data_IF_366274194392
#
_entry.id   IF_366274194392
#
_cell.length_a   1.000
_cell.length_b   1.000
_cell.length_c   1.000
_cell.angle_alpha   90.00
_cell.angle_beta   90.00
_cell.angle_gamma   90.00
#
_symmetry.space_group_name_H-M   'P 1'
#
loop_
_entity.id
_entity.type
_entity.pdbx_description
1 polymer ?
#
# COMPACT_ATOMS: atom_id res chain seq x y z
N UNK A 1 -39.17 36.38 -29.08
CA UNK A 1 -37.66 35.96 -29.13
C UNK A 1 -36.88 35.29 -27.76
N UNK A 2 -37.54 34.63 -26.82
CA UNK A 2 -36.21 34.16 -25.94
C UNK A 2 -35.46 33.40 -26.07
N UNK A 3 -34.25 34.75 -25.23
CA UNK A 3 -32.86 34.15 -25.32
C UNK A 3 -32.91 33.24 -23.86
N UNK A 4 -32.85 31.99 -24.77
CA UNK A 4 -32.17 30.89 -23.44
C UNK A 4 -30.76 31.17 -22.49
N UNK A 5 -30.92 31.51 -21.55
CA UNK A 5 -29.42 31.99 -20.86
C UNK A 5 -29.35 30.32 -20.41
N UNK A 6 -27.86 29.73 -21.01
CA UNK A 6 -27.54 28.65 -20.78
C UNK A 6 -27.01 28.92 -19.11
N UNK A 7 -27.24 28.57 -18.43
CA UNK A 7 -26.14 28.63 -17.35
C UNK A 7 -24.66 28.03 -17.13
N UNK A 8 -23.71 28.63 -17.52
CA UNK A 8 -22.70 28.49 -17.55
C UNK A 8 -22.16 27.55 -16.38
N UNK A 9 -22.03 26.44 -16.99
CA UNK A 9 -21.01 25.43 -15.45
C UNK A 9 -19.87 26.17 -15.22
N UNK A 10 -20.03 26.49 -13.99
CA UNK A 10 -18.45 27.35 -13.42
C UNK A 10 -17.37 26.70 -14.16
N UNK A 11 -16.28 27.22 -14.55
CA UNK A 11 -15.13 26.98 -15.33
C UNK A 11 -14.39 26.15 -13.65
N UNK A 12 -14.69 27.02 -12.54
CA UNK A 12 -14.11 26.40 -11.30
C UNK A 12 -14.88 25.42 -10.91
N UNK A 13 -15.99 24.76 -10.98
CA UNK A 13 -16.77 23.72 -10.62
C UNK A 13 -15.90 22.60 -11.59
N UNK A 14 -16.01 22.99 -12.85
CA UNK A 14 -15.43 21.87 -13.75
C UNK A 14 -13.90 21.42 -13.50
N UNK A 15 -13.39 22.55 -13.05
CA UNK A 15 -12.15 22.89 -12.77
C UNK A 15 -11.48 21.71 -11.90
N UNK A 16 -12.31 21.93 -10.47
CA UNK A 16 -12.28 21.11 -9.40
C UNK A 16 -12.52 19.92 -9.60
N UNK A 17 -14.08 19.46 -10.08
CA UNK A 17 -14.53 17.91 -10.54
C UNK A 17 -13.15 17.48 -11.54
N UNK A 18 -12.37 18.23 -11.80
CA UNK A 18 -11.34 16.91 -12.49
C UNK A 18 -9.46 17.12 -12.48
N UNK A 19 -10.12 17.42 -10.71
CA UNK A 19 -8.62 17.22 -9.73
C UNK A 19 -7.63 18.77 -10.34
N UNK A 20 -7.98 19.39 -10.94
CA UNK A 20 -7.58 20.66 -11.28
C UNK A 20 -7.41 21.68 -10.39
N UNK A 21 -6.08 22.57 -9.86
CA UNK A 21 -6.42 24.14 -9.45
C UNK A 21 -6.85 25.00 -9.79
N UNK A 22 -8.33 26.08 -9.61
CA UNK A 22 -8.32 26.86 -10.19
C UNK A 22 -7.68 28.61 -9.53
N UNK A 23 -7.00 28.83 -10.42
CA UNK A 23 -6.31 30.28 -9.83
C UNK A 23 -7.33 31.30 -9.94
N UNK A 24 -7.87 32.00 -8.83
CA UNK A 24 -8.86 32.60 -8.80
C UNK A 24 -8.37 34.28 -9.32
N UNK A 25 -7.38 34.24 -9.71
CA UNK A 25 -6.69 35.83 -9.66
C UNK A 25 -6.87 35.95 -11.42
N UNK A 26 -6.49 34.86 -12.02
CA UNK A 26 -6.28 34.30 -13.29
C UNK A 26 -7.64 33.80 -14.04
N UNK A 27 -8.33 33.48 -13.12
CA UNK A 27 -9.23 32.68 -13.42
C UNK A 27 -9.59 30.86 -14.42
N UNK A 28 -8.30 30.88 -14.50
CA UNK A 28 -7.80 29.62 -15.47
C UNK A 28 -7.70 28.39 -14.25
N UNK A 29 -8.13 27.09 -15.19
CA UNK A 29 -7.89 25.84 -14.55
C UNK A 29 -6.50 25.63 -14.87
N UNK A 30 -5.73 25.67 -13.80
CA UNK A 30 -4.65 24.70 -14.02
C UNK A 30 -4.48 23.05 -13.79
N UNK A 31 -4.96 22.42 -15.20
CA UNK A 31 -4.81 21.05 -14.84
C UNK A 31 -3.79 20.49 -13.80
N UNK A 32 -3.81 19.97 -12.44
CA UNK A 32 -2.78 19.16 -12.14
C UNK A 32 -2.24 18.05 -13.08
N UNK A 33 -1.38 18.16 -13.41
CA UNK A 33 -0.41 17.19 -14.00
C UNK A 33 -0.73 15.98 -12.99
N UNK A 34 -1.17 14.62 -12.93
CA UNK A 34 -1.56 13.51 -12.16
C UNK A 34 -0.42 12.82 -11.50
N UNK A 35 0.31 13.40 -10.14
CA UNK A 35 1.56 13.12 -10.05
C UNK A 35 1.84 12.74 -8.70
N UNK A 36 2.95 12.41 -7.91
CA UNK A 36 2.87 12.15 -6.28
C UNK A 36 4.28 12.75 -6.28
N UNK A 37 4.31 13.39 -4.58
CA UNK A 37 5.14 13.59 -3.75
C UNK A 37 6.16 12.83 -3.24
N UNK A 38 6.89 12.37 -3.46
CA UNK A 38 7.83 10.79 -2.72
C UNK A 38 8.83 11.07 -2.48
N UNK A 39 9.87 10.01 -1.89
CA UNK A 39 11.16 10.10 -1.00
C UNK A 39 11.45 8.34 -1.39
N UNK A 40 13.02 7.85 -1.90
CA UNK A 40 12.91 6.41 -1.48
C UNK A 40 13.37 6.24 -0.24
N UNK A 41 14.03 7.29 0.54
CA UNK A 41 14.71 7.20 1.94
C UNK A 41 16.08 7.05 1.70
N UNK A 42 16.47 7.41 0.65
CA UNK A 42 18.44 7.56 0.64
C UNK A 42 18.75 8.11 1.56
N UNK A 43 18.21 9.49 1.66
CA UNK A 43 19.16 10.55 2.37
C UNK A 43 18.50 10.77 4.28
N UNK A 44 19.93 11.14 4.74
CA UNK A 44 19.08 11.67 6.13
C UNK A 44 18.27 12.45 6.78
N UNK A 45 17.78 13.27 5.80
CA UNK A 45 16.62 13.83 6.35
C UNK A 45 14.95 13.56 5.76
N UNK A 46 15.43 12.63 4.68
CA UNK A 46 13.98 12.17 4.21
C UNK A 46 13.43 11.14 5.24
N UNK A 47 14.70 10.36 5.86
CA UNK A 47 14.58 9.09 6.90
C UNK A 47 13.83 9.87 8.03
N UNK A 48 14.62 11.10 8.53
CA UNK A 48 14.56 11.72 10.10
C UNK A 48 13.08 12.37 10.15
N UNK A 49 11.96 12.67 8.70
CA UNK A 49 10.72 13.06 8.64
C UNK A 49 10.43 11.92 8.81
N UNK A 50 10.26 10.68 7.89
CA UNK A 50 9.71 9.74 8.38
C UNK A 50 9.57 8.90 9.44
N UNK A 51 11.39 8.92 10.17
CA UNK A 51 11.15 8.46 11.54
C UNK A 51 10.06 9.17 12.71
N UNK A 52 10.51 10.42 12.72
CA UNK A 52 9.40 10.82 13.54
C UNK A 52 8.19 10.97 13.15
N UNK A 53 7.41 11.13 11.73
CA UNK A 53 6.31 10.94 11.15
C UNK A 53 5.46 9.58 12.15
N UNK A 54 6.10 8.06 11.77
CA UNK A 54 6.22 6.74 12.64
C UNK A 54 6.09 6.64 14.16
N UNK A 55 6.91 7.24 15.29
CA UNK A 55 6.87 7.71 16.35
C UNK A 55 6.03 8.24 16.69
N UNK A 56 5.11 9.33 16.45
CA UNK A 56 4.37 10.42 16.49
C UNK A 56 3.10 9.76 16.28
N UNK A 57 2.87 9.01 15.27
CA UNK A 57 1.68 8.27 15.21
C UNK A 57 1.69 6.84 16.28
N UNK A 58 2.63 6.54 16.59
CA UNK A 58 2.30 5.49 17.72
C UNK A 58 3.18 4.38 18.10
N UNK A 59 3.51 3.90 16.74
CA UNK A 59 4.82 3.36 16.30
C UNK A 59 5.74 2.27 17.22
N UNK A 60 5.84 1.75 17.75
CA UNK A 60 7.00 1.83 18.77
C UNK A 60 8.70 1.43 18.11
N UNK A 61 9.18 2.28 19.01
CA UNK A 61 10.63 2.70 18.69
C UNK A 61 11.29 1.70 18.20
N UNK A 62 11.36 0.50 18.19
CA UNK A 62 11.83 -0.90 18.11
C UNK A 62 11.56 -1.19 16.57
N UNK A 63 10.04 -1.14 16.52
CA UNK A 63 9.31 -1.36 15.27
C UNK A 63 10.60 -0.14 13.99
N UNK A 64 10.40 0.79 14.52
CA UNK A 64 10.72 1.60 13.67
C UNK A 64 11.99 1.76 13.22
N UNK A 65 13.20 1.22 13.92
CA UNK A 65 14.34 1.22 13.87
C UNK A 65 15.01 -0.16 13.21
N UNK A 66 13.58 -0.64 13.23
CA UNK A 66 14.35 -2.04 12.13
C UNK A 66 13.98 -1.91 11.19
N UNK A 67 13.08 -1.16 10.39
CA UNK A 67 12.37 -0.35 9.30
C UNK A 67 13.22 -0.12 8.70
N UNK A 68 14.24 1.17 9.34
CA UNK A 68 15.36 1.98 8.54
C UNK A 68 16.28 0.95 8.54
N UNK A 69 16.54 -0.14 9.83
CA UNK A 69 17.90 -1.00 9.06
C UNK A 69 17.54 -1.97 7.84
N UNK A 70 16.12 -1.87 7.33
CA UNK A 70 15.74 -2.31 6.49
C UNK A 70 15.99 -1.67 4.87
N UNK A 71 15.67 -0.61 5.56
CA UNK A 71 15.86 0.45 4.21
C UNK A 71 17.25 0.60 3.59
N UNK A 72 18.04 0.84 5.13
CA UNK A 72 19.57 0.63 4.64
C UNK A 72 19.80 -0.29 3.99
N UNK A 73 19.77 -1.36 4.43
CA UNK A 73 20.20 -2.61 3.67
C UNK A 73 19.88 -3.07 2.21
N UNK A 74 18.64 -2.56 2.04
CA UNK A 74 18.06 -2.24 0.08
C UNK A 74 19.05 -1.46 -0.27
N UNK A 75 18.88 -0.47 0.30
CA UNK A 75 19.97 0.97 -0.39
C UNK A 75 21.07 0.32 -0.72
N UNK A 76 21.57 -0.17 0.58
CA UNK A 76 23.28 -0.80 0.23
C UNK A 76 23.53 -1.72 -0.87
N UNK A 77 22.51 -2.75 -1.02
CA UNK A 77 22.33 -3.74 -1.85
C UNK A 77 21.95 -3.69 -3.48
N UNK A 78 21.27 -2.66 -3.22
CA UNK A 78 19.98 -2.57 -4.34
C UNK A 78 20.89 -1.41 -5.43
N UNK A 79 21.57 -0.95 -4.96
CA UNK A 79 22.37 0.76 -5.08
C UNK A 79 21.09 1.67 -5.07
N UNK A 80 21.13 3.40 -5.67
CA UNK A 80 20.26 4.29 -5.41
C UNK A 80 20.48 5.08 -6.63
N UNK A 81 21.30 4.29 -7.21
CA UNK A 81 21.37 5.63 -8.93
C UNK A 81 20.03 5.94 -9.45
N UNK A 82 18.86 5.24 -9.57
CA UNK A 82 17.71 4.86 -10.42
C UNK A 82 16.93 5.62 -8.81
N UNK A 83 16.79 5.70 -7.51
CA UNK A 83 16.28 6.23 -6.53
C UNK A 83 16.15 7.59 -6.44
N UNK A 84 15.10 8.48 -5.48
CA UNK A 84 15.57 9.86 -5.42
C UNK A 84 16.52 9.92 -4.13
N UNK A 85 17.54 10.35 -4.98
CA UNK A 85 18.56 10.83 -3.43
C UNK A 85 18.42 11.98 -2.09
N UNK A 86 17.37 12.53 -2.83
CA UNK A 86 17.48 13.86 -1.60
C UNK A 86 16.03 14.72 -1.60
N UNK A 87 15.44 14.11 -0.12
CA UNK A 87 14.36 14.86 0.24
C UNK A 87 13.32 13.92 -0.29
N UNK A 88 11.82 14.42 -0.52
CA UNK A 88 10.85 14.43 -1.21
C UNK A 88 10.82 15.30 -2.34
N UNK A 89 10.54 14.44 -3.64
CA UNK A 89 10.40 15.12 -4.98
C UNK A 89 9.09 15.44 -5.60
N UNK A 90 8.70 16.03 -6.56
CA UNK A 90 7.25 16.00 -7.24
C UNK A 90 7.88 14.94 -8.50
N UNK A 91 6.79 14.25 -9.09
CA UNK A 91 6.84 13.53 -10.35
C UNK A 91 5.25 13.71 -10.71
N UNK A 92 5.84 14.10 -12.55
CA UNK A 92 4.49 14.28 -13.07
C UNK A 92 3.53 12.75 -13.54
N UNK A 93 3.98 11.73 -12.49
CA UNK A 93 3.40 10.34 -12.85
C UNK A 93 2.53 10.14 -11.59
N UNK A 94 1.46 9.30 -11.58
CA UNK A 94 1.07 8.83 -10.46
C UNK A 94 1.61 7.19 -9.99
N UNK A 95 2.49 6.86 -10.69
CA UNK A 95 3.33 5.24 -10.37
C UNK A 95 5.03 6.36 -10.60
N UNK A 96 5.76 5.90 -9.51
CA UNK A 96 7.06 5.96 -9.82
C UNK A 96 7.63 4.70 -10.84
N UNK A 97 8.62 5.56 -11.60
CA UNK A 97 9.34 4.32 -12.60
C UNK A 97 10.78 4.05 -12.22
N UNK A 98 10.94 2.85 -11.83
CA UNK A 98 12.54 2.48 -11.76
C UNK A 98 13.54 1.56 -12.52
N UNK A 99 14.75 1.71 -12.35
CA UNK A 99 15.27 0.70 -13.14
C UNK A 99 15.31 -0.52 -12.39
N UNK A 100 14.45 -1.60 -12.55
CA UNK A 100 14.34 -2.49 -12.20
C UNK A 100 15.42 -3.79 -12.48
N UNK A 101 15.81 -3.24 -13.53
CA UNK A 101 17.33 -4.41 -14.61
C UNK A 101 18.11 -4.31 -13.41
N UNK A 102 18.76 -3.02 -13.28
CA UNK A 102 20.08 -2.63 -12.24
C UNK A 102 19.60 -2.99 -10.93
N UNK A 103 19.01 -2.70 -10.51
CA UNK A 103 18.12 -2.78 -9.01
C UNK A 103 18.35 -4.66 -8.61
N UNK A 104 18.06 -5.23 -9.95
CA UNK A 104 17.53 -6.78 -9.07
C UNK A 104 19.33 -7.36 -9.50
N UNK A 105 20.00 -7.10 -10.67
CA UNK A 105 21.42 -7.29 -10.83
C UNK A 105 22.52 -6.86 -9.58
N UNK A 106 21.94 -6.26 -9.03
CA UNK A 106 23.09 -5.39 -7.58
C UNK A 106 22.72 -6.45 -6.56
N UNK A 107 21.08 -6.87 -6.35
CA UNK A 107 20.52 -7.61 -5.22
C UNK A 107 21.20 -9.06 -5.39
N UNK A 108 21.37 -9.44 -6.85
CA UNK A 108 21.58 -10.84 -7.56
C UNK A 108 23.34 -10.83 -6.66
N UNK A 109 24.08 -9.73 -7.22
CA UNK A 109 25.45 -10.04 -6.99
C UNK A 109 25.69 -9.50 -5.40
N UNK A 110 25.19 -8.34 -4.70
CA UNK A 110 25.55 -8.48 -3.12
C UNK A 110 24.62 -9.05 -2.10
N UNK A 111 23.48 -9.45 -2.47
CA UNK A 111 22.92 -10.30 -1.68
C UNK A 111 22.54 -11.72 -2.08
N UNK A 112 22.88 -12.75 -2.79
CA UNK A 112 22.87 -13.84 -3.50
C UNK A 112 21.78 -14.87 -2.70
N UNK A 113 21.66 -15.14 -1.78
CA UNK A 113 21.17 -15.73 -0.50
C UNK A 113 20.13 -15.21 -0.36
N UNK A 114 19.56 -13.96 0.14
CA UNK A 114 18.22 -13.23 0.25
C UNK A 114 17.67 -12.43 -0.12
N UNK A 115 16.03 -12.82 -1.08
CA UNK A 115 15.89 -11.90 -2.07
C UNK A 115 15.05 -10.73 -0.98
N UNK A 116 15.33 -10.34 -0.29
CA UNK A 116 14.63 -9.08 0.39
C UNK A 116 13.26 -9.22 0.91
N UNK A 117 13.17 -8.05 1.53
CA UNK A 117 11.97 -8.10 2.30
C UNK A 117 11.13 -7.45 1.37
N UNK A 118 9.44 -7.63 1.96
CA UNK A 118 8.43 -6.92 0.52
C UNK A 118 7.10 -6.56 1.31
N UNK A 119 6.21 -5.81 1.08
CA UNK A 119 5.15 -4.69 1.51
C UNK A 119 4.68 -6.03 2.86
N UNK A 120 4.46 -7.17 2.65
CA UNK A 120 3.90 -7.51 3.73
C UNK A 120 4.75 -7.90 4.94
N UNK A 121 5.59 -8.16 4.88
CA UNK A 121 6.89 -8.25 6.10
C UNK A 121 7.30 -7.10 6.54
N UNK A 122 7.03 -5.94 5.61
CA UNK A 122 7.37 -4.45 6.06
C UNK A 122 6.76 -4.22 7.07
N UNK A 123 5.43 -3.87 6.55
CA UNK A 123 3.89 -3.48 6.87
C UNK A 123 3.61 -3.86 8.16
N UNK A 124 3.41 -5.36 8.55
CA UNK A 124 3.12 -6.20 9.89
C UNK A 124 4.30 -5.49 10.62
N UNK A 125 5.84 -5.93 10.16
CA UNK A 125 6.78 -5.52 11.65
C UNK A 125 6.85 -4.21 11.78
N UNK A 126 6.21 -3.25 11.24
CA UNK A 126 5.33 -1.83 11.34
C UNK A 126 4.88 -1.67 12.69
N UNK A 127 3.74 -2.48 12.41
CA UNK A 127 2.76 -2.58 12.88
C UNK A 127 2.18 -3.44 13.68
N UNK A 128 2.87 -4.60 13.76
CA UNK A 128 2.39 -5.41 14.85
C UNK A 128 1.89 -5.26 16.44
N UNK A 129 2.64 -4.24 16.58
CA UNK A 129 1.67 -4.10 17.84
C UNK A 129 0.42 -3.53 17.98
N UNK A 130 -0.05 -2.66 17.11
CA UNK A 130 -1.53 -2.26 16.57
C UNK A 130 -2.20 -3.12 16.39
N UNK A 131 -1.57 -4.10 16.14
CA UNK A 131 -2.77 -5.40 15.30
C UNK A 131 -2.85 -6.41 16.35
N UNK A 132 -4.50 -6.99 16.85
CA UNK A 132 -4.37 -8.27 17.33
C UNK A 132 -4.79 -9.06 16.83
N UNK A 133 -4.24 -10.06 16.88
CA UNK A 133 -4.93 -11.50 16.03
C UNK A 133 -5.15 -12.91 17.65
N UNK A 134 -6.75 -12.54 17.87
CA UNK A 134 -6.67 -13.47 19.07
C UNK A 134 -6.73 -14.72 19.07
N UNK A 135 -6.53 -15.42 17.61
CA UNK A 135 -7.30 -16.88 17.40
C UNK A 135 -6.38 -17.67 16.29
N UNK A 136 -5.37 -17.48 16.84
CA UNK A 136 -4.13 -18.71 15.57
C UNK A 136 -4.81 -19.96 15.42
N UNK A 137 -5.04 -20.66 14.28
CA UNK A 137 -5.65 -21.69 13.87
C UNK A 137 -4.62 -22.06 13.21
N UNK A 138 -5.16 -23.25 12.34
CA UNK A 138 -5.26 -23.94 10.85
C UNK A 138 -5.37 -22.52 9.91
N UNK A 139 -4.15 -22.57 9.05
CA UNK A 139 -4.76 -20.84 7.94
C UNK A 139 -3.96 -21.78 6.25
N UNK A 140 -4.99 -21.25 5.52
CA UNK A 140 -3.88 -21.61 4.20
C UNK A 140 -3.30 -20.26 3.85
N UNK A 141 -2.15 -20.69 4.06
CA UNK A 141 -0.91 -19.30 3.64
C UNK A 141 0.13 -19.93 2.62
N UNK A 142 -0.14 -20.54 1.42
CA UNK A 142 0.36 -21.08 0.31
C UNK A 142 0.81 -20.52 -0.46
N UNK A 143 0.29 -18.88 -0.76
CA UNK A 143 1.09 -18.01 -1.21
C UNK A 143 2.04 -17.04 -0.31
N UNK A 144 2.12 -17.84 0.74
CA UNK A 144 3.51 -17.18 1.56
C UNK A 144 4.65 -17.43 1.70
N UNK A 145 4.75 -18.77 0.67
CA UNK A 145 5.86 -19.58 0.31
C UNK A 145 7.15 -18.47 0.47
N UNK A 146 7.31 -17.65 -0.51
CA UNK A 146 8.36 -16.18 -0.56
C UNK A 146 8.73 -15.51 0.56
N UNK A 147 7.36 -15.13 1.37
CA UNK A 147 7.78 -14.59 2.95
C UNK A 147 8.50 -15.62 3.59
N UNK A 148 8.15 -16.59 3.56
CA UNK A 148 8.60 -17.49 4.39
C UNK A 148 10.13 -18.08 3.55
N UNK A 149 10.72 -18.19 2.63
CA UNK A 149 12.22 -18.21 2.56
C UNK A 149 12.31 -16.62 2.53
N UNK A 150 11.92 -15.89 3.01
CA UNK A 150 12.45 -14.52 2.93
C UNK A 150 12.89 -14.47 4.45
N UNK A 151 12.43 -14.57 5.18
CA UNK A 151 12.29 -15.14 6.77
C UNK A 151 13.21 -15.85 7.26
N UNK A 152 13.27 -17.31 6.66
CA UNK A 152 14.04 -17.75 7.07
C UNK A 152 15.69 -17.11 6.80
N UNK A 153 15.93 -16.98 5.30
CA UNK A 153 16.87 -16.51 5.01
C UNK A 153 17.39 -15.15 5.14
N UNK A 154 16.48 -14.30 5.93
CA UNK A 154 17.18 -12.81 6.33
C UNK A 154 18.00 -12.94 7.27
N UNK A 155 18.92 -11.73 6.83
CA UNK A 155 20.48 -12.21 7.98
C UNK A 155 19.99 -11.20 9.46
N UNK A 156 18.57 -11.30 9.83
CA UNK A 156 17.94 -10.52 11.19
C UNK A 156 17.10 -11.14 11.28
N UNK A 157 16.96 -11.46 12.80
CA UNK A 157 15.64 -12.22 12.93
C UNK A 157 14.45 -11.39 13.35
N UNK A 158 13.40 -11.45 12.02
CA UNK A 158 12.47 -10.66 11.62
C UNK A 158 11.28 -10.54 13.14
N UNK A 159 10.84 -11.84 12.76
CA UNK A 159 9.59 -12.21 13.66
C UNK A 159 10.45 -13.33 14.81
N UNK A 160 9.35 -13.35 15.90
CA UNK A 160 9.64 -14.38 16.87
C UNK A 160 8.99 -15.90 16.09
N UNK A 161 8.53 -16.94 16.72
CA UNK A 161 7.68 -18.19 16.35
C UNK A 161 6.49 -17.91 16.17
N UNK A 162 6.26 -17.14 17.47
CA UNK A 162 4.64 -16.56 17.63
C UNK A 162 4.30 -15.38 16.18
N UNK A 163 4.99 -14.24 16.70
CA UNK A 163 4.71 -13.41 15.63
C UNK A 163 4.87 -13.74 14.10
N UNK A 164 5.58 -14.82 13.73
CA UNK A 164 5.36 -15.71 12.38
C UNK A 164 3.81 -16.17 12.24
N UNK A 165 3.48 -16.95 12.99
CA UNK A 165 2.19 -17.42 13.47
C UNK A 165 0.90 -16.40 13.03
N UNK A 166 0.92 -15.00 13.75
CA UNK A 166 0.09 -13.75 13.52
C UNK A 166 0.33 -13.81 12.35
N UNK A 167 1.52 -13.30 11.77
CA UNK A 167 1.03 -12.86 9.99
C UNK A 167 1.40 -14.03 9.07
N UNK A 168 1.33 -15.04 9.32
CA UNK A 168 0.25 -16.29 8.53
C UNK A 168 -1.03 -16.19 8.42
N UNK A 169 -1.56 -16.10 9.91
CA UNK A 169 -2.75 -16.06 10.41
C UNK A 169 -3.45 -14.58 9.35
N UNK A 170 -2.85 -13.56 9.52
CA UNK A 170 -3.35 -12.41 9.31
C UNK A 170 -3.15 -12.34 7.40
N UNK A 171 -1.99 -12.70 6.87
CA UNK A 171 -2.50 -12.57 5.20
C UNK A 171 -2.93 -14.22 4.43
N UNK A 172 -3.45 -15.12 5.08
CA UNK A 172 -3.81 -16.24 4.77
C UNK A 172 -4.81 -16.14 3.79
N UNK A 173 -5.17 -16.77 2.85
CA UNK A 173 -5.92 -16.54 1.90
C UNK A 173 -7.45 -17.28 2.50
N UNK A 174 -8.33 -15.76 1.92
CA UNK A 174 -9.89 -16.07 2.20
C UNK A 174 -10.73 -16.54 1.24
N UNK A 175 -11.37 -17.73 1.45
CA UNK A 175 -11.89 -18.10 0.20
C UNK A 175 -13.35 -17.44 -0.12
N UNK A 176 -13.53 -17.67 -1.66
CA UNK A 176 -14.44 -16.65 -2.37
C UNK A 176 -15.61 -17.34 -3.24
N UNK A 177 -16.21 -16.70 -3.90
CA UNK A 177 -16.76 -17.27 -5.34
C UNK A 177 -16.40 -16.09 -6.38
N UNK A 178 -16.25 -16.61 -7.72
CA UNK A 178 -16.35 -16.13 -8.96
C UNK A 178 -17.50 -14.81 -8.90
N UNK A 179 -17.43 -14.00 -8.60
CA UNK A 179 -18.04 -12.59 -8.84
C UNK A 179 -17.25 -11.66 -9.03
N UNK A 180 -17.77 -10.04 -9.24
CA UNK A 180 -17.10 -8.77 -9.79
C UNK A 180 -17.82 -8.12 -8.36
N UNK A 181 -18.98 -8.31 -8.08
CA UNK A 181 -19.29 -7.72 -6.88
C UNK A 181 -18.39 -7.62 -5.61
N UNK A 182 -17.51 -6.81 -4.98
CA UNK A 182 -16.94 -5.87 -4.58
C UNK A 182 -17.43 -6.21 -2.73
N UNK A 183 -18.74 -6.07 -2.89
CA UNK A 183 -19.66 -6.10 -1.38
C UNK A 183 -19.22 -7.53 -0.94
N UNK A 184 -19.73 -8.95 -1.92
CA UNK A 184 -19.97 -9.86 -1.34
C UNK A 184 -18.38 -10.05 -0.94
N UNK A 185 -17.30 -9.84 -2.20
CA UNK A 185 -16.00 -10.05 -1.24
C UNK A 185 -15.76 -9.26 0.32
N UNK A 186 -16.16 -8.21 0.32
CA UNK A 186 -15.72 -7.70 1.53
C UNK A 186 -16.49 -7.86 2.86
N UNK A 187 -17.50 -8.76 2.62
CA UNK A 187 -18.18 -9.73 3.71
C UNK A 187 -17.41 -10.95 4.10
N UNK A 188 -17.11 -11.44 2.84
CA UNK A 188 -15.78 -12.79 3.64
C UNK A 188 -14.74 -12.05 3.95
N UNK A 189 -14.13 -11.51 3.48
CA UNK A 189 -12.72 -10.25 4.39
C UNK A 189 -13.16 -10.54 5.98
N UNK A 190 -14.59 -9.40 6.12
CA UNK A 190 -15.11 -9.14 7.54
C UNK A 190 -15.27 -10.52 8.33
N UNK A 191 -15.60 -11.42 7.94
CA UNK A 191 -16.07 -12.90 8.46
C UNK A 191 -14.68 -13.43 9.00
N UNK A 192 -13.75 -13.73 7.86
CA UNK A 192 -11.92 -14.27 8.30
C UNK A 192 -11.29 -13.51 9.50
N UNK A 193 -11.73 -12.19 8.94
CA UNK A 193 -11.12 -11.44 10.50
C UNK A 193 -11.99 -11.27 11.42
N UNK A 194 -12.81 -11.10 11.47
CA UNK A 194 -13.74 -11.38 12.83
C UNK A 194 -13.30 -12.79 13.13
N UNK A 195 -13.69 -14.03 12.91
CA UNK A 195 -13.55 -15.26 13.40
C UNK A 195 -12.08 -15.45 13.63
N UNK A 196 -10.99 -14.82 13.14
CA UNK A 196 -9.64 -15.07 13.99
C UNK A 196 -9.38 -13.70 15.08
N UNK A 197 -10.25 -12.67 15.25
CA UNK A 197 -10.44 -11.89 16.04
C UNK A 197 -9.31 -10.58 16.02
N UNK A 198 -9.35 -10.45 14.23
CA UNK A 198 -8.30 -9.40 14.02
C UNK A 198 -8.87 -8.27 14.88
N UNK A 199 -8.16 -7.08 15.33
CA UNK A 199 -8.92 -6.19 15.84
C UNK A 199 -7.48 -5.05 15.25
N UNK A 200 -7.68 -3.72 15.53
CA UNK A 200 -6.73 -2.85 14.90
C UNK A 200 -6.80 -1.94 16.88
N UNK A 201 -5.83 -1.34 17.06
CA UNK A 201 -5.78 -0.54 17.85
C UNK A 201 -6.04 0.82 17.35
N UNK A 202 -6.90 2.00 18.35
CA UNK A 202 -6.35 3.13 17.79
C UNK A 202 -5.32 4.40 17.67
N UNK A 203 -4.83 4.27 16.45
CA UNK A 203 -3.49 5.13 16.94
C UNK A 203 -3.72 6.33 15.33
N UNK A 204 -2.85 7.23 15.52
CA UNK A 204 -2.50 7.89 14.03
C UNK A 204 -1.84 7.37 12.77
N UNK A 205 -1.72 5.57 13.00
CA UNK A 205 -1.18 5.27 11.88
C UNK A 205 -2.18 3.76 11.55
N UNK A 206 -2.51 3.52 10.06
CA UNK A 206 -3.41 2.71 9.75
C UNK A 206 -3.00 1.68 8.76
N UNK A 207 -3.34 0.62 8.51
CA UNK A 207 -2.80 -0.33 7.38
C UNK A 207 -3.84 0.03 6.39
N UNK A 208 -3.16 0.05 5.03
CA UNK A 208 -3.49 0.53 3.74
C UNK A 208 -3.65 -1.19 3.07
N UNK A 209 -3.95 -1.81 2.70
CA UNK A 209 -4.47 -3.29 2.17
C UNK A 209 -5.00 -2.93 0.67
N UNK A 210 -4.24 -4.01 0.11
CA UNK A 210 -5.14 -3.68 -1.07
C UNK A 210 -5.25 -5.35 -1.61
N UNK A 211 -6.57 -5.39 -1.64
CA UNK A 211 -7.32 -7.16 -1.65
C UNK A 211 -7.84 -7.35 -3.05
N UNK A 212 -6.93 -8.62 -3.94
CA UNK A 212 -7.31 -8.88 -4.99
C UNK A 212 -7.59 -10.14 -4.88
N UNK A 213 -8.54 -10.60 -6.12
CA UNK A 213 -9.17 -11.78 -6.13
C UNK A 213 -8.52 -12.54 -7.31
N UNK A 214 -8.26 -13.84 -6.41
CA UNK A 214 -7.24 -14.63 -7.71
C UNK A 214 -8.93 -15.79 -7.88
N UNK A 215 -8.37 -16.36 -9.30
CA UNK A 215 -9.51 -17.03 -10.04
C UNK A 215 -8.54 -18.13 -10.87
N UNK A 216 -8.71 -19.77 -10.54
CA UNK A 216 -8.10 -20.50 -11.61
C UNK A 216 -9.36 -21.65 -11.74
N UNK A 217 -9.51 -22.06 -13.19
CA UNK A 217 -10.68 -22.61 -13.85
C UNK A 217 -10.21 -23.73 -12.84
N UNK A 218 -10.03 -24.37 -12.35
CA UNK A 218 -9.69 -25.53 -11.40
C UNK A 218 -9.85 -25.76 -10.18
N UNK A 219 -9.66 -24.73 -9.17
CA UNK A 219 -9.39 -24.30 -7.77
C UNK A 219 -10.13 -23.57 -7.59
N UNK A 220 -10.39 -23.43 -6.16
CA UNK A 220 -11.14 -22.22 -5.33
C UNK A 220 -10.88 -21.01 -5.48
N UNK A 221 -11.85 -20.12 -5.79
CA UNK A 221 -11.49 -18.80 -5.72
C UNK A 221 -11.13 -17.82 -4.48
N UNK A 222 -10.04 -17.19 -4.10
CA UNK A 222 -9.57 -16.90 -3.01
C UNK A 222 -9.02 -14.97 -3.15
N UNK A 223 -9.49 -14.86 -1.63
CA UNK A 223 -9.22 -13.60 -1.64
C UNK A 223 -7.95 -13.59 -1.33
N UNK A 224 -6.57 -12.04 -1.40
CA UNK A 224 -5.62 -11.82 -0.52
C UNK A 224 -5.02 -10.65 -0.91
N UNK A 225 -4.19 -10.68 0.41
CA UNK A 225 -3.23 -8.92 0.34
C UNK A 225 -2.13 -9.04 -1.00
N UNK A 226 -2.57 -8.58 -1.90
CA UNK A 226 -1.79 -8.71 -3.11
C UNK A 226 -0.87 -6.94 -2.79
N UNK A 227 -0.97 -6.31 -2.14
CA UNK A 227 -0.18 -5.34 -1.65
C UNK A 227 -0.84 -4.31 -0.41
N UNK A 228 0.19 -4.18 0.92
CA UNK A 228 -0.44 -3.14 1.53
C UNK A 228 0.98 -2.39 2.17
N UNK A 229 1.00 -1.13 2.44
CA UNK A 229 1.41 0.10 3.62
C UNK A 229 0.71 0.40 4.42
N UNK A 230 1.76 1.24 5.58
CA UNK A 230 1.37 2.22 6.57
C UNK A 230 0.96 3.52 6.27
N UNK A 231 0.05 4.28 6.50
CA UNK A 231 -0.59 5.41 6.04
C UNK A 231 -0.68 6.09 7.60
N UNK A 232 -0.04 7.18 7.19
CA UNK A 232 0.36 8.31 9.01
C UNK A 232 -0.20 9.44 8.81
N UNK A 233 -1.36 10.29 9.38
CA UNK A 233 -1.63 11.12 9.22
C UNK A 233 -0.77 12.04 10.29
N UNK A 234 -0.69 13.10 9.66
CA UNK A 234 0.60 13.86 9.73
C UNK A 234 -0.04 15.29 10.10
N UNK A 235 -0.71 15.18 10.27
CA UNK A 235 -2.21 17.03 10.12
C UNK A 235 -2.55 17.09 9.25
N UNK A 236 -1.98 18.14 8.02
CA UNK A 236 -2.30 18.68 6.94
C UNK A 236 -2.25 18.01 5.70
N UNK A 237 -1.70 16.54 5.60
CA UNK A 237 -1.66 15.79 4.60
C UNK A 237 -1.26 14.57 5.41
N UNK A 238 -1.05 13.01 4.88
CA UNK A 238 -0.93 11.45 4.87
C UNK A 238 0.27 11.22 4.25
N UNK A 239 0.62 11.00 5.14
CA UNK A 239 2.29 10.12 4.85
C UNK A 239 1.99 8.43 4.38
N UNK A 240 2.58 7.75 3.42
CA UNK A 240 1.60 6.46 3.03
C UNK A 240 3.60 5.64 2.70
N UNK A 241 3.68 4.54 3.51
CA UNK A 241 4.94 4.43 3.86
C UNK A 241 4.87 3.05 3.46
N UNK A 242 5.70 2.03 2.29
CA UNK A 242 5.61 1.22 1.46
C UNK A 242 6.60 0.67 1.23
N UNK A 243 6.87 -0.73 1.24
CA UNK A 243 7.87 -1.64 0.48
C UNK A 243 7.48 -2.15 -0.85
N UNK A 244 7.71 -1.82 -1.78
CA UNK A 244 7.37 -2.23 -3.10
C UNK A 244 6.98 -4.04 -3.56
N UNK A 245 7.74 -4.61 -3.76
CA UNK A 245 8.13 -5.82 -3.51
C UNK A 245 9.45 -6.30 -2.83
N UNK A 246 9.83 -7.46 -3.41
CA UNK A 246 11.72 -8.14 -2.41
C UNK A 246 12.46 -7.28 -3.30
N UNK A 247 12.55 -7.21 -4.84
CA UNK A 247 13.19 -6.41 -5.05
C UNK A 247 13.18 -4.90 -5.83
N UNK A 248 12.12 -4.54 -5.50
CA UNK A 248 11.83 -2.93 -5.43
C UNK A 248 11.75 -1.89 -4.71
N UNK A 249 12.23 -0.94 -4.74
CA UNK A 249 12.44 0.29 -3.60
C UNK A 249 11.23 0.22 -2.32
N UNK A 250 11.89 1.32 -1.30
CA UNK A 250 11.25 1.40 -0.37
C UNK A 250 10.69 2.64 -0.82
N UNK A 251 9.52 3.24 -0.20
CA UNK A 251 8.65 4.54 -0.47
C UNK A 251 8.06 5.15 0.39
N UNK A 252 8.28 6.07 0.64
CA UNK A 252 7.25 7.63 1.58
C UNK A 252 6.60 8.48 0.12
N UNK A 253 5.09 8.26 0.45
CA UNK A 253 4.39 8.96 -0.45
C UNK A 253 3.81 10.07 -0.08
N UNK A 254 3.89 11.56 0.02
CA UNK A 254 2.59 12.11 0.51
C UNK A 254 1.53 12.25 -0.09
N UNK A 255 0.27 12.64 0.19
CA UNK A 255 -0.71 13.05 -0.19
C UNK A 255 -1.93 13.88 0.03
N UNK A 256 -2.31 14.48 -0.41
CA UNK A 256 -3.24 15.61 0.40
C UNK A 256 -4.42 15.28 0.59
N UNK A 257 -5.27 13.78 0.29
CA UNK A 257 -6.42 12.67 -0.04
C UNK A 257 -6.33 11.57 0.84
N UNK A 258 -7.13 10.98 1.36
CA UNK A 258 -7.13 9.41 1.42
C UNK A 258 -7.78 8.72 -0.30
N UNK A 259 -8.56 9.95 -1.20
CA UNK A 259 -8.70 10.01 -2.84
C UNK A 259 -7.90 9.69 -3.78
N UNK A 260 -6.73 10.22 -2.85
CA UNK A 260 -5.16 10.61 -4.20
C UNK A 260 -4.36 9.13 -3.85
N UNK A 261 -4.57 8.45 -2.47
CA UNK A 261 -3.86 7.44 -2.40
C UNK A 261 -4.49 6.53 -3.03
N UNK A 262 -6.02 6.14 -2.98
CA UNK A 262 -6.73 5.23 -4.03
C UNK A 262 -6.62 5.34 -5.13
N UNK A 263 -6.47 6.53 -5.60
CA UNK A 263 -6.39 6.85 -6.99
C UNK A 263 -4.68 6.19 -7.51
N UNK A 264 -3.78 6.88 -6.34
CA UNK A 264 -2.05 5.72 -6.93
C UNK A 264 -2.43 4.39 -6.57
N UNK A 265 -3.08 3.42 -5.65
CA UNK A 265 -3.10 2.55 -5.40
C UNK A 265 -4.05 1.71 -6.48
N UNK A 266 -4.93 2.23 -7.23
CA UNK A 266 -5.55 1.82 -8.57
C UNK A 266 -4.96 1.90 -9.76
N UNK A 267 -4.15 2.78 -9.79
CA UNK A 267 -3.54 3.21 -11.24
C UNK A 267 -1.72 1.88 -11.17
N UNK A 268 -1.52 1.35 -10.04
CA UNK A 268 -0.86 0.62 -9.71
C UNK A 268 -0.93 -0.73 -9.64
N UNK A 269 -1.96 -1.38 -9.29
CA UNK A 269 -2.90 -2.27 -8.96
C UNK A 269 -4.26 -2.88 -9.94
N UNK A 270 -4.56 -2.19 -10.04
CA UNK A 270 -5.71 -2.24 -10.91
C UNK A 270 -6.13 -2.25 -12.88
N UNK A 271 -5.39 -3.35 -12.99
CA UNK A 271 -4.03 -2.86 -14.34
C UNK A 271 -4.99 -4.17 -15.12
N UNK A 272 -5.59 -5.20 -14.78
CA UNK A 272 -6.21 -6.16 -15.57
C UNK A 272 -7.78 -6.11 -16.27
N UNK A 273 -7.81 -6.24 -17.64
CA UNK A 273 -9.06 -5.92 -17.71
C UNK A 273 -10.04 -7.42 -18.16
N UNK A 274 -11.00 -7.24 -18.28
CA UNK A 274 -12.21 -8.59 -18.82
C UNK A 274 -12.04 -9.88 -17.85
N UNK A 275 -11.26 -9.73 -17.04
CA UNK A 275 -11.12 -10.80 -15.94
C UNK A 275 -12.18 -11.32 -15.07
N UNK A 276 -12.92 -12.50 -14.78
CA UNK A 276 -13.91 -12.93 -14.15
C UNK A 276 -14.21 -12.51 -12.75
N UNK A 277 -12.43 -12.22 -12.14
CA UNK A 277 -12.42 -11.59 -10.92
C UNK A 277 -12.96 -10.30 -10.84
N UNK A 278 -13.20 -9.37 -9.51
CA UNK A 278 -13.46 -8.19 -9.20
C UNK A 278 -11.81 -8.10 -9.15
N UNK A 279 -12.16 -6.42 -9.92
CA UNK A 279 -11.22 -5.38 -9.51
C UNK A 279 -10.81 -5.04 -7.80
N UNK A 280 -9.62 -4.88 -7.33
CA UNK A 280 -8.95 -4.84 -6.04
C UNK A 280 -9.66 -3.94 -5.10
N UNK A 281 -9.86 -4.56 -3.93
CA UNK A 281 -10.55 -3.39 -3.20
C UNK A 281 -9.77 -3.34 -2.31
N UNK A 282 -9.43 -1.30 -1.78
CA UNK A 282 -8.60 -1.12 -0.78
C UNK A 282 -9.54 -0.91 0.73
N UNK A 283 -8.77 -1.29 0.82
CA UNK A 283 -9.38 -1.45 2.94
C UNK A 283 -8.01 -0.38 3.77
N UNK A 284 -8.90 0.40 4.38
CA UNK A 284 -8.30 1.44 5.60
C UNK A 284 -8.10 0.03 6.86
N UNK A 285 -7.21 -0.09 7.36
CA UNK A 285 -7.54 -1.52 8.28
C UNK A 285 -8.79 -2.11 8.09
N UNK A 286 -10.11 -2.54 8.88
CA UNK A 286 -10.94 -3.08 8.59
C UNK A 286 -12.40 -2.64 7.93
N UNK A 287 -11.85 -0.91 7.33
CA UNK A 287 -12.93 -0.11 6.53
C UNK A 287 -12.85 0.10 5.38
N UNK A 288 -13.64 -0.57 4.17
CA UNK A 288 -13.46 0.14 2.73
C UNK A 288 -12.84 1.38 2.81
N UNK A 289 -11.82 1.53 1.79
CA UNK A 289 -11.57 3.00 1.18
C UNK A 289 -12.11 3.47 -0.09
N UNK A 290 -13.08 3.98 0.16
CA UNK A 290 -13.58 4.71 -1.12
C UNK A 290 -14.77 3.60 -1.26
N UNK A 291 -15.79 3.63 -2.28
CA UNK A 291 -17.17 3.09 -2.40
C UNK A 291 -16.91 1.84 -3.09
N UNK A 292 -17.33 0.61 -2.60
CA UNK A 292 -17.69 -0.21 -2.90
C UNK A 292 -18.62 -0.57 -4.16
N UNK A 293 -17.92 -1.69 -5.72
CA UNK A 293 -19.02 -1.39 -6.81
C UNK A 293 -19.68 -3.00 -6.46
N UNK A 294 -21.07 -2.79 -6.82
CA UNK A 294 -22.59 -4.09 -6.41
C UNK A 294 -22.88 -4.42 -7.49
N UNK A 295 -22.86 -5.51 -7.95
CA UNK A 295 -23.51 -5.91 -9.31
C UNK A 295 -25.53 -5.66 -8.93
N UNK A 296 -25.66 -4.58 -9.13
CA UNK A 296 -27.36 -4.25 -8.88
C UNK A 296 -28.41 -5.61 -9.33
N UNK A 297 -28.94 -6.10 -8.37
CA UNK A 297 -29.96 -7.29 -8.61
C UNK A 297 -30.99 -7.03 -9.31
#
# INVERSE_FOLDING_TARGET
MGAIIVAGCDVKDHCLDQGGRYDYATKTCEKSIPGLTYSNLVDQASQAEVKTALLQAGIAEENVEKFFEQVAFFNQHAGTESLVQSGFIYTGTLVPEYDLATIISNLEKNSPNFIGYNCRITSFSLMRDLITIAKLGLVNASQLFMDQDALKTSPQKVFSPEEQKQFESFYSLVPTITTKDQTVHFEKIKKSWSEKGITFKYAKASLISVWMHSHFEWEEDFLFIGHIGVLLDIGKELLFVEKLAFNEPYQAIKFATRADLVAYLKAKYDTEYNQPTASPIVLENDQPLGALSSLKK
#
